data_IF_976249429929
#
_entry.id   IF_976249429929
#
_cell.length_a   1.000
_cell.length_b   1.000
_cell.length_c   1.000
_cell.angle_alpha   90.00
_cell.angle_beta   90.00
_cell.angle_gamma   90.00
#
_symmetry.space_group_name_H-M   'P 1'
#
loop_
_entity.id
_entity.type
_entity.pdbx_description
1 polymer ?
#
# COMPACT_ATOMS: atom_id res chain seq x y z
N UNK A 1 -0.13 -18.42 9.97
CA UNK A 1 -1.20 -17.88 9.70
C UNK A 1 -0.41 -17.45 8.60
N UNK A 2 -1.02 -17.87 7.45
CA UNK A 2 -0.60 -17.23 6.08
C UNK A 2 -1.66 -16.19 5.22
N UNK A 3 -2.34 -16.60 5.71
CA UNK A 3 -3.55 -15.35 4.90
C UNK A 3 -3.45 -13.66 5.69
N UNK A 4 -2.42 -13.87 7.20
CA UNK A 4 -2.01 -12.16 7.82
C UNK A 4 -1.31 -11.86 7.08
N UNK A 5 0.02 -12.54 7.14
CA UNK A 5 1.21 -12.52 5.87
C UNK A 5 1.10 -11.63 5.00
N UNK A 6 0.02 -12.24 3.73
CA UNK A 6 -0.31 -12.51 2.44
C UNK A 6 -1.32 -11.11 2.87
N UNK A 7 -1.73 -10.95 3.70
CA UNK A 7 -3.14 -9.21 3.59
C UNK A 7 -1.60 -8.48 3.84
N UNK A 8 -1.15 -8.51 5.16
CA UNK A 8 -0.06 -7.77 5.38
C UNK A 8 1.07 -7.59 4.01
N UNK A 9 1.27 -8.04 3.11
CA UNK A 9 2.08 -7.77 1.82
C UNK A 9 1.32 -7.24 0.81
N UNK A 10 0.01 -7.83 0.74
CA UNK A 10 -0.97 -7.12 -0.41
C UNK A 10 -0.86 -5.49 0.52
N UNK A 11 -1.36 -5.06 1.14
CA UNK A 11 -1.22 -3.84 1.82
C UNK A 11 0.08 -2.65 1.77
N UNK A 12 1.15 -3.73 2.18
CA UNK A 12 2.76 -2.68 1.90
C UNK A 12 2.93 -2.46 0.69
N UNK A 13 2.58 -3.84 -0.57
CA UNK A 13 2.64 -3.72 -1.91
C UNK A 13 1.25 -1.94 -2.31
N UNK A 14 0.18 -1.79 -1.93
CA UNK A 14 -0.54 -1.06 -1.99
C UNK A 14 0.10 0.60 -1.58
N UNK A 15 0.58 0.18 -0.17
CA UNK A 15 1.24 1.21 0.44
C UNK A 15 2.53 2.06 -0.33
N UNK A 16 3.19 1.29 -0.98
CA UNK A 16 4.42 1.61 -1.80
C UNK A 16 4.25 1.93 -3.25
N UNK A 17 2.76 1.15 -4.00
CA UNK A 17 2.68 2.03 -4.76
C UNK A 17 1.55 3.22 -4.43
N UNK A 18 1.17 3.80 -3.74
CA UNK A 18 0.50 5.01 -3.37
C UNK A 18 1.74 5.95 -3.11
N UNK A 19 2.94 5.48 -2.22
CA UNK A 19 3.99 6.79 -2.27
C UNK A 19 4.96 6.65 -3.84
N UNK A 20 4.93 5.87 -4.28
CA UNK A 20 4.92 6.40 -5.78
C UNK A 20 4.90 6.89 -6.70
N UNK A 21 3.36 7.25 -6.71
CA UNK A 21 2.57 7.88 -7.48
C UNK A 21 2.62 9.30 -7.52
N UNK A 22 2.31 10.03 -8.72
CA UNK A 22 2.31 11.27 -8.48
C UNK A 22 1.11 11.59 -9.26
N UNK A 23 0.62 12.27 -9.07
CA UNK A 23 -0.89 12.72 -8.92
C UNK A 23 -1.02 13.39 -10.06
N UNK A 24 -0.09 14.03 -10.83
CA UNK A 24 -0.10 15.00 -11.83
C UNK A 24 0.02 14.66 -12.87
N UNK A 25 0.40 13.09 -12.95
CA UNK A 25 0.81 12.56 -14.30
C UNK A 25 -0.44 11.21 -14.41
N UNK A 26 -1.65 11.33 -13.31
CA UNK A 26 -2.74 10.68 -12.98
C UNK A 26 -3.97 10.56 -14.02
N UNK A 27 -4.75 10.01 -14.97
CA UNK A 27 -6.21 10.53 -15.35
C UNK A 27 -6.72 10.81 -14.30
N UNK A 28 -7.93 11.57 -14.20
CA UNK A 28 -8.86 12.15 -13.19
C UNK A 28 -9.53 11.01 -12.66
N UNK A 29 -9.93 10.09 -13.18
CA UNK A 29 -10.95 9.07 -12.76
C UNK A 29 -10.19 7.74 -11.74
N UNK A 30 -8.35 8.14 -11.84
CA UNK A 30 -7.61 7.27 -11.16
C UNK A 30 -7.19 8.08 -10.23
N UNK A 31 -7.04 9.26 -10.16
CA UNK A 31 -6.63 10.29 -8.71
C UNK A 31 -7.81 10.08 -7.58
N UNK A 32 -8.87 9.93 -8.13
CA UNK A 32 -10.04 9.41 -6.99
C UNK A 32 -9.95 8.18 -6.51
N UNK A 33 -9.61 6.69 -7.03
CA UNK A 33 -8.91 5.68 -6.89
C UNK A 33 -7.43 5.70 -5.90
N UNK A 34 -6.85 6.43 -6.32
CA UNK A 34 -5.74 6.16 -6.00
C UNK A 34 -5.75 7.62 -4.10
N UNK A 35 -6.82 8.45 -4.01
CA UNK A 35 -7.52 9.19 -2.61
C UNK A 35 -7.68 8.18 -2.08
N UNK A 36 -8.70 7.16 -2.26
CA UNK A 36 -9.15 6.43 -1.82
C UNK A 36 -9.08 5.09 -1.03
N UNK A 37 -7.66 4.67 -1.72
CA UNK A 37 -6.53 4.06 -1.42
C UNK A 37 -5.55 4.35 -0.24
N UNK A 38 -4.96 5.52 -0.28
CA UNK A 38 -4.48 6.56 0.40
C UNK A 38 -4.60 6.83 1.98
N UNK A 39 -6.51 7.54 1.71
CA UNK A 39 -6.93 7.52 3.04
C UNK A 39 -7.17 6.02 3.52
N UNK A 40 -7.90 4.50 2.61
CA UNK A 40 -7.63 3.12 3.54
C UNK A 40 -6.60 3.03 4.55
N UNK A 41 -5.33 2.93 3.65
CA UNK A 41 -4.14 2.61 4.14
C UNK A 41 -3.67 3.84 5.19
N UNK A 42 -3.91 4.94 5.63
CA UNK A 42 -3.73 5.71 6.77
C UNK A 42 -4.80 5.85 8.13
N UNK A 43 -5.52 4.85 7.65
CA UNK A 43 -6.36 4.13 8.99
C UNK A 43 -5.94 3.41 9.60
N UNK A 44 -4.45 2.47 8.97
CA UNK A 44 -4.17 1.03 9.61
C UNK A 44 -3.07 2.09 10.73
N UNK A 45 -3.35 1.07 11.83
CA UNK A 45 -2.24 2.01 13.00
C UNK A 45 -0.61 1.62 12.42
N UNK A 46 0.05 2.81 13.12
CA UNK A 46 1.55 2.37 12.51
C UNK A 46 2.28 1.60 12.74
N UNK A 47 1.82 0.75 13.42
CA UNK A 47 2.77 -0.41 13.91
C UNK A 47 2.22 -1.47 12.86
N UNK A 48 1.32 -1.60 12.33
CA UNK A 48 0.21 -2.41 11.22
C UNK A 48 0.78 -1.76 10.09
N UNK A 49 0.98 -0.68 9.62
CA UNK A 49 1.61 0.04 8.46
C UNK A 49 2.76 -0.54 8.28
N UNK A 50 3.58 -0.54 9.34
CA UNK A 50 5.58 -1.14 9.15
C UNK A 50 5.25 -2.45 8.58
N UNK A 51 4.32 -3.28 9.63
CA UNK A 51 4.38 -4.78 9.43
C UNK A 51 4.06 -5.09 8.11
N UNK A 52 3.18 -3.81 7.45
CA UNK A 52 2.55 -4.15 5.98
C UNK A 52 4.32 -3.86 5.04
N UNK A 53 4.76 -3.21 5.25
CA UNK A 53 5.62 -2.05 4.61
C UNK A 53 7.16 -3.24 4.85
N UNK A 54 7.39 -4.18 5.87
CA UNK A 54 8.18 -4.79 5.98
C UNK A 54 8.35 -6.08 5.09
N UNK A 55 6.68 -6.50 5.25
CA UNK A 55 6.28 -7.92 4.56
C UNK A 55 6.39 -7.73 2.80
N UNK A 56 6.07 -6.43 2.73
CA UNK A 56 6.13 -6.09 0.96
C UNK A 56 8.00 -5.91 0.68
N UNK A 57 8.77 -5.51 1.44
CA UNK A 57 10.30 -5.42 1.18
C UNK A 57 10.62 -6.79 1.56
N UNK A 58 10.22 -7.42 1.85
CA UNK A 58 10.46 -8.68 2.00
C UNK A 58 10.16 -10.21 1.08
N UNK A 59 9.91 -9.55 -0.07
CA UNK A 59 9.32 -10.16 -1.37
C UNK A 59 9.77 -9.46 -2.27
N UNK A 60 10.35 -8.42 -2.73
CA UNK A 60 11.12 -8.03 -3.84
C UNK A 60 12.65 -8.13 -3.82
N UNK A 61 12.77 -9.46 -4.44
CA UNK A 61 13.52 -10.11 -5.45
C UNK A 61 13.38 -10.82 -6.03
N UNK A 62 13.38 -10.59 -7.41
CA UNK A 62 13.48 -10.98 -8.25
C UNK A 62 14.62 -10.56 -9.70
#
# INVERSE_FOLDING_TARGET
>A
MREREILLKITGVAAGLIAELNTADLPIRTVEAADLLATTINQLPEELLQDALDAAHATIIE
#
